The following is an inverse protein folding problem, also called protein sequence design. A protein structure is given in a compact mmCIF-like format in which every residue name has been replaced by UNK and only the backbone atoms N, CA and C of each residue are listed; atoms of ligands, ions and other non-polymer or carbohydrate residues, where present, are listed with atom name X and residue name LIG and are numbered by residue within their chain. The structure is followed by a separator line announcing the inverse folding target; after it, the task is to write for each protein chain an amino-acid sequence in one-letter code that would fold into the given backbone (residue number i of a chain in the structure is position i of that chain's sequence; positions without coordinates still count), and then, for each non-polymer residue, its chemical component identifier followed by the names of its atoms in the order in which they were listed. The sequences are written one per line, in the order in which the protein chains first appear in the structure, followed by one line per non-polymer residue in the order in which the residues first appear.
data_IF_594331894424
#
_entry.id   IF_594331894424
#
_cell.length_a   1.000
_cell.length_b   1.000
_cell.length_c   1.000
_cell.angle_alpha   90.00
_cell.angle_beta   90.00
_cell.angle_gamma   90.00
#
_symmetry.space_group_name_H-M   'P 1'
#
loop_
_entity.id
_entity.type
_entity.pdbx_description
1 polymer ?
#
# COMPACT_ATOMS: atom_id res chain seq x y z
N UNK A 1 0.62 30.01 -31.07
CA UNK A 1 0.74 30.34 -29.74
C UNK A 1 -0.21 29.81 -28.94
N UNK A 2 -1.29 29.94 -29.17
CA UNK A 2 -3.12 29.69 -28.56
C UNK A 2 -3.07 27.86 -28.08
N UNK A 3 -2.65 27.35 -29.17
CA UNK A 3 -2.50 25.59 -29.14
C UNK A 3 -1.58 25.35 -27.93
N UNK A 4 -0.12 25.91 -28.08
CA UNK A 4 0.75 25.69 -27.05
C UNK A 4 0.60 26.73 -25.41
N UNK A 5 -0.59 26.75 -25.53
CA UNK A 5 -1.28 27.17 -23.88
C UNK A 5 -2.05 26.52 -23.44
N UNK A 6 -3.15 26.11 -24.56
CA UNK A 6 -3.51 24.56 -24.07
C UNK A 6 -2.93 23.16 -23.74
N UNK A 7 -1.96 23.34 -24.54
CA UNK A 7 -1.23 21.95 -24.27
C UNK A 7 -0.11 22.23 -23.48
N UNK A 8 -0.20 23.36 -22.76
CA UNK A 8 1.42 23.36 -21.51
C UNK A 8 -0.08 23.60 -20.04
N UNK A 9 -1.61 24.12 -20.07
CA UNK A 9 -2.31 23.80 -18.94
C UNK A 9 -3.11 22.46 -19.12
N UNK A 10 -2.84 21.33 -20.31
CA UNK A 10 -3.08 20.46 -20.11
C UNK A 10 -1.77 19.45 -19.38
N UNK A 11 -0.68 19.78 -19.98
CA UNK A 11 0.65 19.44 -18.93
C UNK A 11 0.52 19.63 -17.95
N UNK A 12 -0.23 20.55 -17.19
CA UNK A 12 -0.25 20.96 -15.82
C UNK A 12 -1.29 20.43 -15.57
N UNK A 13 -2.31 19.84 -15.77
CA UNK A 13 -3.25 19.22 -14.99
C UNK A 13 -2.99 17.66 -15.07
N UNK A 14 -2.31 17.09 -16.57
CA UNK A 14 -1.62 15.81 -15.70
C UNK A 14 -0.53 15.43 -15.20
N UNK A 15 0.14 16.31 -14.51
CA UNK A 15 1.08 16.28 -13.97
C UNK A 15 0.41 16.33 -12.45
N UNK A 16 -0.42 17.23 -11.97
CA UNK A 16 -1.55 16.81 -10.86
C UNK A 16 -1.81 15.94 -11.11
N UNK A 17 -2.89 15.19 -11.56
CA UNK A 17 -3.67 14.14 -12.10
C UNK A 17 -2.08 12.70 -11.17
N UNK A 18 -1.06 12.78 -12.38
CA UNK A 18 -0.30 11.86 -11.65
C UNK A 18 0.08 11.68 -10.60
N UNK A 19 0.66 12.79 -9.81
CA UNK A 19 0.75 12.64 -8.21
C UNK A 19 -0.23 12.64 -7.37
N UNK A 20 -1.69 12.90 -7.67
CA UNK A 20 -2.65 11.68 -7.45
C UNK A 20 -2.65 10.54 -7.59
N UNK A 21 -2.77 10.25 -8.51
CA UNK A 21 -3.04 8.13 -9.01
C UNK A 21 -1.22 7.80 -8.30
N UNK A 22 -0.24 8.56 -8.24
CA UNK A 22 1.26 8.04 -7.76
C UNK A 22 0.16 7.89 -6.16
N UNK A 23 0.05 8.95 -5.43
CA UNK A 23 -0.40 8.66 -3.96
C UNK A 23 -1.30 8.11 -3.26
N UNK A 24 -1.94 7.51 -4.41
CA UNK A 24 -3.33 6.84 -4.12
C UNK A 24 -2.78 5.19 -4.38
N UNK A 25 -1.63 5.13 -4.91
CA UNK A 25 -1.33 3.88 -5.69
C UNK A 25 -0.18 3.59 -4.09
N UNK A 26 0.42 4.35 -3.87
CA UNK A 26 1.55 4.42 -2.44
C UNK A 26 0.69 3.73 -1.63
N UNK A 27 -0.50 4.44 -1.20
CA UNK A 27 -1.44 3.98 -0.04
C UNK A 27 -2.41 2.68 -0.31
N UNK A 28 -2.38 2.38 -1.44
CA UNK A 28 -2.95 1.06 -1.83
C UNK A 28 -2.02 -0.12 -2.23
N UNK A 29 -0.89 0.31 -2.28
CA UNK A 29 -0.01 -0.97 -2.36
C UNK A 29 0.73 -1.41 -0.84
N UNK A 30 0.17 -0.27 0.06
CA UNK A 30 0.88 -0.57 1.68
C UNK A 30 -0.82 -1.40 2.24
N UNK A 31 -1.77 -1.13 1.81
CA UNK A 31 -2.88 -1.24 2.63
C UNK A 31 -3.52 -2.54 1.72
N UNK A 32 -3.54 -2.88 0.47
CA UNK A 32 -3.81 -4.31 -0.07
C UNK A 32 -3.54 -5.41 0.68
N UNK A 33 -1.68 -5.91 0.85
CA UNK A 33 -1.69 -7.16 1.44
C UNK A 33 -1.89 -6.92 2.89
N UNK A 34 -1.93 -5.55 3.57
CA UNK A 34 -2.44 -5.62 5.20
C UNK A 34 -3.68 -6.42 5.19
N UNK A 35 -4.40 -5.60 4.26
CA UNK A 35 -6.02 -5.86 4.52
C UNK A 35 -5.93 -7.26 4.01
N UNK A 36 -5.29 -8.29 3.37
CA UNK A 36 -5.29 -9.18 2.63
C UNK A 36 -5.03 -10.33 3.91
N UNK A 37 -4.11 -9.97 4.80
CA UNK A 37 -3.74 -10.86 5.63
C UNK A 37 -5.14 -11.03 7.35
N UNK A 38 -5.52 -9.58 7.15
CA UNK A 38 -6.60 -9.19 8.03
C UNK A 38 -8.06 -10.44 7.25
N UNK A 39 -7.99 -10.28 6.35
CA UNK A 39 -9.34 -11.36 6.10
C UNK A 39 -9.10 -12.18 5.87
N UNK A 40 -7.67 -12.88 5.68
CA UNK A 40 -7.34 -14.46 5.79
C UNK A 40 -7.23 -14.82 7.23
N UNK A 41 -7.19 -13.70 8.27
CA UNK A 41 -7.03 -13.79 9.88
C UNK A 41 -8.52 -13.47 10.33
N UNK A 42 -9.40 -12.98 9.17
CA UNK A 42 -11.12 -12.70 10.10
C UNK A 42 -11.28 -14.06 9.28
N UNK A 43 -11.69 -14.90 8.56
CA UNK A 43 -12.00 -15.98 8.61
C UNK A 43 -12.42 -16.93 9.63
N UNK A 44 -13.39 -17.44 9.95
CA UNK A 44 -13.76 -18.39 10.87
C UNK A 44 -13.34 -19.93 10.83
N UNK A 45 -12.14 -20.27 10.21
CA UNK A 45 -11.52 -20.87 10.13
C UNK A 45 -11.46 -22.05 11.48
N UNK A 46 -12.24 -23.03 12.08
CA UNK A 46 -12.16 -24.07 13.29
C UNK A 46 -10.60 -24.50 13.25
N UNK A 47 -9.30 -24.92 11.95
CA UNK A 47 -8.69 -25.30 12.74
C UNK A 47 -7.40 -24.51 11.64
N UNK A 48 -7.26 -23.18 12.27
CA UNK A 48 -5.74 -22.97 11.90
C UNK A 48 -4.88 -23.09 13.06
N UNK A 49 -3.80 -23.86 12.39
CA UNK A 49 -2.39 -24.50 13.23
C UNK A 49 -1.96 -23.31 13.78
N UNK A 50 -2.25 -22.19 13.77
CA UNK A 50 -1.33 -21.24 14.17
C UNK A 50 -2.34 -20.41 15.41
N UNK A 51 -3.28 -20.32 15.46
CA UNK A 51 -4.19 -20.54 16.88
C UNK A 51 -3.75 -20.88 17.62
N UNK A 52 -3.32 -22.26 17.75
CA UNK A 52 -2.82 -23.13 18.92
C UNK A 52 -1.71 -22.39 19.70
N UNK A 53 -0.76 -21.35 19.34
CA UNK A 53 0.58 -21.14 19.64
C UNK A 53 -0.08 -20.03 20.20
N UNK A 54 0.11 -19.69 22.02
CA UNK A 54 0.06 -18.59 22.49
C UNK A 54 0.54 -17.24 21.88
N UNK A 55 1.50 -17.28 21.30
CA UNK A 55 2.09 -15.93 20.09
C UNK A 55 1.57 -16.07 18.86
N UNK A 56 1.15 -16.70 18.49
CA UNK A 56 0.79 -17.11 16.88
C UNK A 56 -0.01 -15.30 16.43
N UNK A 57 -0.87 -15.12 16.85
CA UNK A 57 -1.55 -13.41 17.10
C UNK A 57 -0.43 -12.21 16.96
N UNK A 58 0.47 -12.35 17.64
CA UNK A 58 1.89 -11.74 18.11
C UNK A 58 2.97 -11.69 17.22
N UNK A 59 2.74 -13.09 16.17
CA UNK A 59 4.08 -12.82 15.36
C UNK A 59 3.10 -12.59 13.58
N UNK A 60 2.06 -12.59 13.95
CA UNK A 60 1.56 -12.42 12.30
C UNK A 60 1.37 -11.13 13.28
N UNK A 61 1.11 -10.28 13.93
CA UNK A 61 1.19 -8.52 14.01
C UNK A 61 2.30 -8.13 13.77
N UNK A 62 3.68 -8.75 14.30
CA UNK A 62 4.65 -8.53 14.17
C UNK A 62 5.25 -8.71 12.50
N UNK A 63 4.64 -9.61 11.97
CA UNK A 63 4.86 -9.88 10.44
C UNK A 63 3.98 -8.83 9.43
N UNK A 64 2.97 -8.22 9.70
CA UNK A 64 2.34 -7.32 9.13
C UNK A 64 2.62 -5.51 9.23
N UNK A 65 3.36 -5.49 10.88
CA UNK A 65 4.26 -3.96 10.57
C UNK A 65 5.63 -4.48 9.97
N UNK A 66 6.49 -5.56 10.07
CA UNK A 66 7.50 -5.64 9.13
C UNK A 66 7.46 -5.80 7.74
N UNK A 67 6.09 -6.07 7.05
CA UNK A 67 5.82 -5.82 5.57
C UNK A 67 5.46 -4.19 5.50
N UNK A 68 4.42 -3.68 6.36
CA UNK A 68 4.44 -2.50 6.10
C UNK A 68 5.48 -1.39 6.29
N UNK A 69 6.59 -2.13 7.11
CA UNK A 69 7.70 -1.26 7.08
C UNK A 69 9.26 -1.49 5.63
N UNK A 70 8.87 -2.76 5.33
CA UNK A 70 9.80 -2.93 4.02
C UNK A 70 9.15 -2.16 3.03
N UNK A 71 7.24 -2.18 2.58
CA UNK A 71 7.33 -1.34 1.47
C UNK A 71 7.19 -0.20 1.78
N UNK A 72 7.31 0.42 3.09
CA UNK A 72 7.48 2.14 3.09
C UNK A 72 9.09 2.42 2.70
N UNK A 73 10.09 1.38 3.55
CA UNK A 73 11.14 1.48 2.98
C UNK A 73 11.70 1.39 1.48
N UNK A 74 10.62 0.56 0.90
CA UNK A 74 10.97 0.11 -0.64
C UNK A 74 10.57 1.78 -1.66
N UNK A 75 9.75 2.29 -0.83
CA UNK A 75 8.49 3.45 -1.61
C UNK A 75 10.10 4.79 -1.40
N UNK A 76 10.66 4.54 -0.31
CA UNK A 76 11.23 5.96 -0.01
C UNK A 76 12.71 5.44 -0.23
N UNK A 77 13.30 4.14 -0.48
CA UNK A 77 14.80 4.19 -1.23
C UNK A 77 14.73 4.28 -3.02
N UNK A 78 12.77 3.98 -3.35
CA UNK A 78 12.52 4.43 -4.97
C UNK A 78 12.78 5.93 -5.12
N UNK A 79 12.42 6.78 -4.10
CA UNK A 79 12.44 8.17 -4.44
C UNK A 79 11.04 8.50 -4.95
N UNK A 80 10.08 7.67 -4.78
CA UNK A 80 8.49 7.88 -5.41
C UNK A 80 7.86 8.60 -4.29
N UNK A 81 8.52 8.93 -2.95
CA UNK A 81 8.60 10.34 -2.08
C UNK A 81 9.17 11.15 -2.31
#
# INVERSE_FOLDING_TARGET
MLASFIDFYMMLSSNAMNEVVKTLTIISTIFIPLTFIVGVYGMNFDYMPETHFKYGYYIVLTCMGLLALIMLSCFRRKRWL
#
